data_IF_721521551324
#
_entry.id   IF_721521551324
#
_cell.length_a   1.000
_cell.length_b   1.000
_cell.length_c   1.000
_cell.angle_alpha   90.00
_cell.angle_beta   90.00
_cell.angle_gamma   90.00
#
_symmetry.space_group_name_H-M   'P 1'
#
loop_
_entity.id
_entity.type
_entity.pdbx_description
1 polymer ?
#
# COMPACT_ATOMS: atom_id res chain seq x y z
N UNK A 1 3.95 8.86 -7.91
CA UNK A 1 5.53 8.59 -7.11
C UNK A 1 5.63 7.21 -7.47
N UNK A 2 7.07 7.20 -7.83
CA UNK A 2 7.63 5.36 -8.46
C UNK A 2 7.29 4.84 -7.22
N UNK A 3 7.14 3.87 -7.50
CA UNK A 3 7.40 2.77 -6.58
C UNK A 3 8.63 2.94 -5.43
N UNK A 4 9.52 2.77 -6.30
CA UNK A 4 11.09 3.04 -5.46
C UNK A 4 11.11 4.15 -5.08
N UNK A 5 10.26 5.61 -5.75
CA UNK A 5 10.55 6.67 -4.79
C UNK A 5 9.92 6.69 -3.62
N UNK A 6 8.64 6.05 -3.46
CA UNK A 6 7.53 5.90 -2.56
C UNK A 6 8.31 5.14 -0.87
N UNK A 7 9.45 4.11 -1.47
CA UNK A 7 10.03 3.39 -0.34
C UNK A 7 11.05 4.38 -0.31
N UNK A 8 11.98 5.35 -0.46
CA UNK A 8 12.42 6.68 -0.37
C UNK A 8 12.00 7.44 0.57
N UNK A 9 10.59 7.81 0.34
CA UNK A 9 9.80 8.98 1.33
C UNK A 9 9.63 8.41 2.11
N UNK A 10 9.36 7.01 2.27
CA UNK A 10 9.05 6.13 3.46
C UNK A 10 10.07 5.73 4.64
N UNK A 11 11.24 5.36 3.67
CA UNK A 11 12.63 5.43 4.54
C UNK A 11 12.90 6.45 5.17
N UNK A 12 12.59 7.70 4.33
CA UNK A 12 13.90 9.20 5.30
C UNK A 12 12.88 9.77 6.26
N UNK A 13 12.12 9.29 6.67
CA UNK A 13 11.75 9.45 8.57
C UNK A 13 12.40 8.63 9.15
N UNK A 14 12.44 7.25 9.55
CA UNK A 14 13.54 6.47 10.03
C UNK A 14 15.01 6.94 9.95
N UNK A 15 14.94 6.95 8.29
CA UNK A 15 16.60 7.48 8.55
C UNK A 15 17.22 8.37 9.03
N UNK A 16 15.93 9.71 8.84
CA UNK A 16 16.63 11.08 9.47
C UNK A 16 16.49 10.69 10.90
N UNK A 17 16.05 9.92 11.38
CA UNK A 17 15.81 9.63 13.04
C UNK A 17 16.91 9.60 13.59
N UNK A 18 17.38 8.28 12.80
CA UNK A 18 18.74 7.43 13.24
C UNK A 18 20.01 8.74 13.23
N UNK A 19 19.70 9.06 11.68
CA UNK A 19 21.10 9.98 11.56
C UNK A 19 21.04 11.03 12.65
N UNK A 20 20.18 11.37 13.35
CA UNK A 20 20.09 12.65 14.15
C UNK A 20 20.49 12.08 15.51
N UNK A 21 19.95 10.60 16.37
CA UNK A 21 20.73 9.83 16.58
C UNK A 21 22.10 9.83 16.87
N UNK A 22 22.54 9.31 15.71
CA UNK A 22 23.97 9.25 15.71
C UNK A 22 24.99 10.56 16.00
N UNK A 23 24.11 11.44 15.24
CA UNK A 23 24.70 12.70 15.40
C UNK A 23 24.76 13.58 17.07
N UNK A 24 24.05 13.06 17.85
CA UNK A 24 24.29 13.69 19.03
C UNK A 24 25.28 12.69 20.18
N UNK A 25 25.26 11.39 19.73
CA UNK A 25 26.25 10.33 19.75
C UNK A 25 27.44 10.78 19.82
N UNK A 26 27.80 11.08 18.56
CA UNK A 26 29.08 11.33 18.43
C UNK A 26 29.78 12.77 19.14
N UNK A 27 28.28 13.37 19.49
CA UNK A 27 28.99 14.88 20.19
C UNK A 27 29.23 14.79 21.74
N UNK A 28 28.92 13.18 22.46
CA UNK A 28 28.78 13.12 23.61
C UNK A 28 30.73 12.69 24.01
N UNK A 29 31.08 12.73 22.92
CA UNK A 29 32.61 12.75 22.46
C UNK A 29 33.64 13.76 22.50
N UNK A 30 32.78 14.79 22.63
CA UNK A 30 33.32 15.75 22.02
C UNK A 30 32.75 16.79 23.74
N UNK A 31 31.44 17.21 23.38
CA UNK A 31 31.60 17.80 25.42
C UNK A 31 30.46 16.44 26.04
N UNK A 32 30.99 15.88 26.55
CA UNK A 32 30.54 14.86 27.72
C UNK A 32 29.33 15.34 28.53
N UNK A 33 29.02 16.64 28.70
CA UNK A 33 27.93 17.24 29.81
C UNK A 33 27.05 17.20 29.06
N UNK A 34 26.90 17.03 27.61
CA UNK A 34 25.23 17.60 26.62
C UNK A 34 24.68 16.24 26.70
N UNK A 35 25.54 14.91 27.56
CA UNK A 35 24.60 13.78 27.33
C UNK A 35 23.37 13.29 28.35
N UNK A 36 23.62 14.52 29.44
CA UNK A 36 22.55 14.47 30.77
C UNK A 36 21.49 14.98 29.91
N UNK A 37 21.32 16.17 29.12
CA UNK A 37 20.60 16.99 28.39
C UNK A 37 19.64 16.40 27.37
N UNK A 38 20.86 15.73 26.54
CA UNK A 38 19.97 15.04 25.18
C UNK A 38 20.01 13.48 24.98
N UNK A 39 20.81 12.55 26.06
CA UNK A 39 20.18 10.90 25.82
C UNK A 39 18.76 11.08 26.05
N UNK A 40 17.89 11.50 26.55
CA UNK A 40 16.00 11.29 26.31
C UNK A 40 15.79 11.17 24.80
N UNK A 41 16.19 12.97 24.16
CA UNK A 41 16.25 13.15 22.76
C UNK A 41 17.02 12.09 21.88
N UNK A 42 17.96 11.62 22.10
CA UNK A 42 18.49 10.15 21.38
C UNK A 42 17.83 8.99 21.28
N UNK A 43 17.30 8.71 22.85
CA UNK A 43 16.24 7.51 22.47
C UNK A 43 14.90 7.47 21.84
N UNK A 44 14.38 9.19 22.27
CA UNK A 44 13.17 9.12 21.44
C UNK A 44 13.32 8.95 20.17
N UNK A 45 14.54 9.40 19.22
CA UNK A 45 14.85 9.13 17.96
C UNK A 45 15.16 7.92 17.77
N UNK A 46 15.53 6.71 18.00
CA UNK A 46 15.98 5.60 17.88
C UNK A 46 14.46 4.94 18.08
N UNK A 47 13.81 5.14 18.94
CA UNK A 47 12.52 4.60 19.49
C UNK A 47 11.58 5.12 17.88
N UNK A 48 11.12 6.19 17.54
CA UNK A 48 10.64 6.50 16.65
C UNK A 48 11.15 6.00 15.26
N UNK A 49 12.11 5.82 15.18
CA UNK A 49 13.01 5.12 13.92
C UNK A 49 12.20 3.68 13.97
N UNK A 50 12.91 3.13 15.25
CA UNK A 50 12.14 1.10 15.49
C UNK A 50 10.57 1.11 15.19
N UNK A 51 9.65 2.06 15.65
CA UNK A 51 8.28 1.98 15.80
C UNK A 51 8.01 2.42 13.95
N UNK A 52 8.68 3.32 13.50
CA UNK A 52 8.23 3.51 12.12
C UNK A 52 8.47 2.77 11.19
N UNK A 53 9.80 1.82 11.26
CA UNK A 53 10.30 0.62 10.56
C UNK A 53 9.15 -0.92 10.86
N UNK A 54 8.44 -0.83 11.38
CA UNK A 54 7.57 -1.90 12.38
C UNK A 54 6.94 -2.37 10.62
N UNK A 55 6.72 -3.37 9.83
CA UNK A 55 6.10 -3.89 9.12
C UNK A 55 4.59 -3.62 9.30
N UNK A 56 4.15 -2.83 9.46
CA UNK A 56 2.49 -2.50 9.74
C UNK A 56 1.88 -1.41 9.08
N UNK A 57 0.99 -1.43 8.81
CA UNK A 57 0.17 -0.17 8.05
C UNK A 57 -0.60 0.54 9.32
N UNK A 58 -0.49 2.16 9.51
CA UNK A 58 0.12 3.19 8.47
C UNK A 58 1.40 3.61 9.23
N UNK A 59 2.51 3.19 9.26
CA UNK A 59 3.76 2.86 9.38
C UNK A 59 4.51 2.80 7.89
N UNK A 60 6.16 3.32 8.01
CA UNK A 60 6.33 3.72 6.61
C UNK A 60 7.63 2.58 6.51
N UNK A 61 7.53 1.22 7.50
CA UNK A 61 7.92 0.07 7.26
C UNK A 61 6.79 -1.03 6.49
N UNK A 62 5.39 -0.67 7.00
CA UNK A 62 4.41 -1.33 6.19
C UNK A 62 4.51 -0.84 4.69
N UNK A 63 4.57 0.63 4.38
CA UNK A 63 4.46 1.01 3.15
C UNK A 63 6.00 0.86 2.20
N UNK A 64 7.18 0.40 3.04
CA UNK A 64 7.88 0.27 2.50
C UNK A 64 8.05 -1.45 2.05
N UNK A 65 7.66 -1.96 2.64
CA UNK A 65 7.32 -3.79 2.59
C UNK A 65 6.04 -4.10 1.41
N UNK A 66 4.96 -2.76 1.70
CA UNK A 66 3.87 -2.88 0.41
C UNK A 66 4.41 -3.02 -0.75
N UNK A 67 5.42 -1.92 -1.13
CA UNK A 67 5.92 -1.19 -2.13
C UNK A 67 6.84 -2.57 -2.91
N UNK A 68 7.72 -3.49 -2.06
CA UNK A 68 8.50 -4.58 -2.42
C UNK A 68 7.64 -5.48 -3.08
N UNK A 69 6.67 -5.87 -2.14
CA UNK A 69 5.78 -7.35 -1.96
C UNK A 69 4.91 -6.59 -3.96
N UNK A 70 4.64 -5.63 -3.82
CA UNK A 70 3.80 -5.07 -5.07
C UNK A 70 4.33 -5.30 -6.24
N UNK A 71 6.02 -5.39 -6.26
CA UNK A 71 6.58 -5.16 -7.71
C UNK A 71 6.19 -7.03 -7.86
N UNK A 72 6.84 -8.05 -6.66
CA UNK A 72 6.74 -9.66 -7.13
C UNK A 72 5.26 -9.91 -6.81
N UNK A 73 4.14 -9.52 -6.89
CA UNK A 73 2.96 -10.05 -6.16
C UNK A 73 1.51 -8.99 -6.54
N UNK A 74 0.89 -9.45 -6.73
CA UNK A 74 -0.60 -9.02 -6.67
C UNK A 74 -1.01 -7.84 -5.45
N UNK A 75 -1.63 -6.67 -5.27
CA UNK A 75 -1.48 -5.91 -4.44
C UNK A 75 -2.70 -6.46 -3.33
N UNK A 76 -3.27 -7.19 -4.01
CA UNK A 76 -4.56 -7.95 -2.88
C UNK A 76 -3.76 -8.77 -1.71
N UNK A 77 -2.61 -9.28 -2.33
CA UNK A 77 -2.01 -10.06 -1.70
C UNK A 77 -0.83 -9.75 -0.52
N UNK A 78 0.09 -8.68 -1.08
CA UNK A 78 0.59 -7.94 -0.80
C UNK A 78 0.02 -7.41 0.68
N UNK A 79 -0.56 -6.67 0.37
CA UNK A 79 -2.08 -5.90 1.85
C UNK A 79 -2.51 -7.09 2.69
N UNK A 80 -3.14 -8.53 2.26
CA UNK A 80 -3.15 -9.18 3.23
C UNK A 80 -1.77 -9.60 3.79
N UNK A 81 -0.39 -9.87 3.34
CA UNK A 81 0.94 -10.44 4.37
C UNK A 81 1.04 -9.57 5.13
N UNK A 82 0.70 -8.12 4.79
CA UNK A 82 1.39 -6.78 5.86
C UNK A 82 0.08 -7.16 7.23
N UNK A 83 -1.37 -7.35 7.12
CA UNK A 83 -2.12 -7.69 7.60
C UNK A 83 -1.73 -8.32 8.27
N UNK A 84 -1.83 -9.52 8.52
CA UNK A 84 -1.37 -10.76 8.62
C UNK A 84 0.42 -10.94 9.39
N UNK A 85 1.42 -10.13 9.13
CA UNK A 85 2.29 -9.71 9.66
C UNK A 85 2.09 -9.15 11.08
N UNK A 86 1.34 -7.74 11.14
CA UNK A 86 0.64 -7.06 11.70
C UNK A 86 0.16 -7.41 13.27
N UNK A 87 -1.01 -8.52 12.92
CA UNK A 87 -2.05 -9.23 13.64
C UNK A 87 -0.48 -10.25 14.47
N UNK A 88 0.64 -10.79 13.81
CA UNK A 88 1.42 -11.67 13.83
C UNK A 88 2.54 -10.59 15.51
N UNK A 89 2.63 -9.70 14.64
CA UNK A 89 3.32 -8.60 16.01
C UNK A 89 3.26 -8.14 16.79
N UNK A 90 1.19 -7.96 16.57
CA UNK A 90 0.77 -7.20 17.75
C UNK A 90 0.86 -8.14 19.03
N UNK A 91 -0.05 -9.60 18.20
CA UNK A 91 0.21 -10.70 19.54
C UNK A 91 1.55 -11.26 20.13
N UNK A 92 2.26 -10.75 19.74
CA UNK A 92 3.26 -11.20 20.15
C UNK A 92 4.03 -10.19 21.00
N UNK A 93 4.01 -9.32 21.05
CA UNK A 93 3.85 -8.05 21.91
C UNK A 93 2.92 -7.88 23.06
N UNK A 94 1.86 -8.22 22.76
CA UNK A 94 0.75 -8.90 23.48
C UNK A 94 1.05 -9.81 25.01
N UNK A 95 1.66 -11.08 24.26
CA UNK A 95 2.25 -12.24 24.72
C UNK A 95 3.60 -11.46 25.59
N UNK A 96 4.38 -10.87 25.27
CA UNK A 96 5.65 -9.93 25.53
C UNK A 96 5.17 -9.47 26.95
N UNK A 97 3.84 -8.97 26.88
CA UNK A 97 3.43 -8.13 28.25
C UNK A 97 3.05 -9.29 29.65
N UNK A 98 2.57 -10.11 28.74
CA UNK A 98 2.08 -11.37 29.69
C UNK A 98 3.08 -12.20 30.45
N UNK A 99 4.13 -12.19 29.76
CA UNK A 99 5.34 -12.65 30.32
C UNK A 99 6.36 -12.00 30.99
N UNK A 100 6.35 -10.12 30.94
CA UNK A 100 6.84 -9.49 31.76
C UNK A 100 6.08 -9.38 33.41
N UNK A 101 4.83 -9.79 33.03
CA UNK A 101 4.15 -9.26 33.93
C UNK A 101 4.53 -10.65 35.42
N UNK A 102 5.02 -11.77 34.87
CA UNK A 102 5.76 -12.27 36.00
C UNK A 102 7.07 -12.24 36.62
N UNK A 103 8.11 -11.06 36.07
CA UNK A 103 9.03 -10.30 36.34
C UNK A 103 9.00 -8.89 36.57
N UNK A 104 8.78 -7.93 35.60
CA UNK A 104 8.77 -6.96 35.93
C UNK A 104 7.44 -5.99 35.05
N UNK A 105 6.30 -5.45 35.54
CA UNK A 105 4.93 -5.32 34.37
C UNK A 105 5.41 -3.78 33.96
N UNK A 106 5.74 -4.28 32.09
CA UNK A 106 6.03 -3.21 31.52
C UNK A 106 5.03 -3.08 30.59
N UNK A 107 4.34 -1.93 30.78
CA UNK A 107 3.11 -1.21 30.08
C UNK A 107 2.82 -1.63 28.47
N UNK A 108 4.62 -0.90 28.25
CA UNK A 108 4.50 -0.51 26.86
C UNK A 108 4.49 -1.55 25.95
N UNK A 109 4.68 -2.73 26.09
CA UNK A 109 4.73 -4.17 24.89
C UNK A 109 3.17 -4.07 25.21
N UNK A 110 1.94 -3.74 26.19
CA UNK A 110 0.84 -4.07 25.84
C UNK A 110 0.16 -2.77 25.45
N UNK A 111 0.69 -1.11 25.72
CA UNK A 111 0.21 -0.19 24.60
C UNK A 111 0.84 -0.37 23.15
N UNK A 112 2.09 -1.07 22.93
CA UNK A 112 2.49 -1.39 21.56
C UNK A 112 1.74 -2.21 21.03
N UNK A 113 1.90 -3.11 21.62
CA UNK A 113 0.60 -4.51 20.79
C UNK A 113 -0.60 -4.56 20.62
N UNK A 114 -1.47 -3.45 21.27
CA UNK A 114 -2.84 -3.46 21.04
C UNK A 114 -2.73 -2.25 19.95
N UNK A 115 -2.07 -0.97 19.97
CA UNK A 115 -1.92 0.01 18.93
C UNK A 115 -1.63 -1.03 17.56
N UNK A 116 -0.50 -1.74 17.50
CA UNK A 116 -0.11 -2.41 16.16
C UNK A 116 -1.07 -3.57 15.63
N UNK A 117 -1.89 -4.43 16.53
CA UNK A 117 -3.42 -4.85 16.54
C UNK A 117 -4.49 -4.32 15.89
N UNK A 118 -4.58 -3.18 16.44
CA UNK A 118 -5.76 -2.30 15.92
C UNK A 118 -5.58 -1.37 14.90
N UNK A 119 -4.05 -1.11 14.17
CA UNK A 119 -3.24 -0.54 12.72
C UNK A 119 -3.83 -1.99 11.74
N UNK A 120 -3.40 -3.24 12.59
CA UNK A 120 -3.26 -4.34 11.43
C UNK A 120 -5.29 -4.61 11.29
N UNK A 121 -5.58 -4.40 12.16
CA UNK A 121 -7.42 -4.40 11.97
C UNK A 121 -8.38 -3.47 11.53
N UNK A 122 -7.40 -2.07 11.24
CA UNK A 122 -8.48 -1.31 11.12
C UNK A 122 -8.81 -1.01 9.40
N UNK A 123 -7.79 -1.60 8.86
CA UNK A 123 -8.22 -1.99 7.22
C UNK A 123 -8.33 -0.65 5.99
N UNK A 124 -8.08 0.82 6.74
CA UNK A 124 -8.87 1.35 5.29
C UNK A 124 -8.19 2.21 4.33
N UNK A 125 -6.89 1.87 4.81
CA UNK A 125 -5.71 2.56 3.90
C UNK A 125 -5.54 2.02 2.26
N UNK A 126 -5.73 0.77 2.26
CA UNK A 126 -5.71 -0.60 1.07
C UNK A 126 -6.31 0.27 -0.24
N UNK A 127 -7.35 1.28 -0.36
CA UNK A 127 -7.85 1.51 -1.75
C UNK A 127 -6.79 2.81 -2.02
N UNK A 128 -6.66 3.67 -0.94
CA UNK A 128 -5.69 4.80 -1.37
C UNK A 128 -4.06 4.26 -1.52
N UNK A 129 -3.34 3.63 -1.09
CA UNK A 129 -2.40 2.97 -1.71
C UNK A 129 -2.18 2.37 -2.93
N UNK A 130 -3.47 1.86 -3.35
CA UNK A 130 -3.56 1.10 -4.48
C UNK A 130 -3.37 1.89 -5.32
N UNK A 131 -4.33 2.76 -5.29
CA UNK A 131 -4.68 3.86 -6.31
C UNK A 131 -3.05 4.69 -6.57
N UNK A 132 -2.55 5.10 -5.95
CA UNK A 132 -1.19 5.84 -6.13
C UNK A 132 -0.14 4.93 -6.71
N UNK A 133 0.05 3.16 -5.99
CA UNK A 133 0.84 2.52 -6.89
C UNK A 133 0.35 2.31 -8.27
N UNK A 134 -0.84 1.86 -8.77
CA UNK A 134 -1.70 1.75 -9.83
C UNK A 134 -1.14 3.02 -11.06
N UNK A 135 -1.18 4.22 -11.20
CA UNK A 135 -1.08 5.47 -11.03
C UNK A 135 0.51 5.19 -11.37
N UNK A 136 1.25 4.97 -10.49
CA UNK A 136 2.96 5.44 -10.80
C UNK A 136 3.26 4.25 -11.46
N UNK A 137 3.18 2.94 -11.59
CA UNK A 137 3.71 2.11 -12.17
C UNK A 137 2.65 1.89 -13.76
N UNK A 138 1.67 2.64 -14.23
CA UNK A 138 1.52 2.53 -15.41
C UNK A 138 1.97 3.75 -16.03
N UNK A 139 2.61 4.78 -14.88
CA UNK A 139 3.42 6.10 -16.15
C UNK A 139 4.64 5.56 -16.04
N UNK A 140 5.73 4.40 -15.32
CA UNK A 140 6.52 3.63 -15.60
C UNK A 140 6.75 3.00 -17.01
N UNK A 141 5.59 1.66 -16.73
CA UNK A 141 5.55 0.82 -17.84
C UNK A 141 5.44 1.53 -19.12
N UNK A 142 4.49 2.33 -19.02
CA UNK A 142 4.52 3.67 -20.76
C UNK A 142 5.75 3.63 -21.08
N UNK A 143 7.08 4.11 -20.28
CA UNK A 143 8.58 4.35 -20.72
C UNK A 143 8.98 3.06 -21.43
N UNK A 144 8.43 2.27 -20.75
CA UNK A 144 9.07 0.76 -20.85
C UNK A 144 8.49 -0.06 -22.23
N UNK A 145 7.71 0.30 -22.72
CA UNK A 145 6.55 -0.71 -23.19
C UNK A 145 5.64 -1.45 -22.28
N UNK A 146 4.82 -0.95 -21.90
CA UNK A 146 3.32 -1.34 -21.47
C UNK A 146 2.44 -2.39 -22.40
N UNK A 147 2.48 -3.43 -21.56
CA UNK A 147 1.28 -4.40 -22.87
C UNK A 147 0.04 -4.24 -22.91
N UNK A 148 0.32 -4.41 -23.56
CA UNK A 148 -1.91 -4.18 -24.21
C UNK A 148 -2.49 -5.85 -24.68
N UNK A 149 -3.65 -5.75 -23.16
CA UNK A 149 -4.17 -6.94 -23.53
C UNK A 149 -5.89 -6.65 -23.86
N UNK A 150 -5.97 -7.51 -25.02
CA UNK A 150 -7.13 -7.39 -25.50
C UNK A 150 -8.19 -8.40 -24.97
N UNK A 151 -9.51 -8.26 -24.49
CA UNK A 151 -10.59 -8.95 -24.13
C UNK A 151 -11.75 -8.93 -24.78
N UNK A 152 -12.03 -10.11 -24.78
CA UNK A 152 -13.58 -10.28 -25.90
C UNK A 152 -14.74 -10.25 -24.63
N UNK A 153 -15.71 -9.04 -24.84
CA UNK A 153 -16.96 -9.28 -23.73
C UNK A 153 -17.88 -9.24 -24.78
N UNK A 154 -19.10 -9.77 -24.26
CA UNK A 154 -20.54 -9.94 -24.58
C UNK A 154 -20.90 -8.62 -24.38
N UNK A 155 -21.95 -8.31 -25.28
CA UNK A 155 -22.97 -7.01 -25.66
C UNK A 155 -23.58 -6.81 -24.29
N UNK A 156 -24.24 -7.64 -23.92
CA UNK A 156 -24.86 -7.92 -22.43
C UNK A 156 -23.99 -7.78 -21.42
N UNK A 157 -22.70 -7.34 -21.70
CA UNK A 157 -21.96 -7.42 -20.19
C UNK A 157 -22.06 -5.78 -19.56
N UNK A 158 -22.27 -6.62 -18.19
CA UNK A 158 -22.23 -4.93 -17.36
C UNK A 158 -21.03 -4.36 -17.26
N UNK A 159 -20.80 -2.72 -17.38
CA UNK A 159 -19.74 -2.40 -17.56
C UNK A 159 -19.10 -2.32 -16.30
N UNK A 160 -19.20 -2.45 -14.85
CA UNK A 160 -18.54 -2.95 -13.83
C UNK A 160 -17.97 -4.36 -13.50
N UNK A 161 -18.19 -5.48 -14.24
CA UNK A 161 -17.70 -6.52 -14.77
C UNK A 161 -16.88 -6.05 -15.39
N UNK A 162 -16.95 -5.50 -16.61
CA UNK A 162 -15.60 -4.93 -16.98
C UNK A 162 -14.63 -4.77 -16.42
N UNK A 163 -14.75 -3.43 -15.78
CA UNK A 163 -13.84 -3.38 -14.85
C UNK A 163 -13.06 -3.35 -14.14
N UNK A 164 -14.04 -4.84 -13.42
CA UNK A 164 -13.24 -5.70 -12.48
C UNK A 164 -12.34 -6.61 -13.19
N UNK A 165 -12.11 -7.03 -14.54
CA UNK A 165 -11.05 -7.88 -15.31
C UNK A 165 -10.04 -6.63 -15.72
N UNK A 166 -10.27 -5.45 -15.37
CA UNK A 166 -8.48 -4.46 -15.83
C UNK A 166 -7.83 -4.88 -14.24
N UNK A 167 -6.50 -5.35 -14.78
CA UNK A 167 -5.61 -5.23 -14.39
C UNK A 167 -4.54 -3.49 -13.97
N UNK A 168 -3.92 -3.18 -13.30
CA UNK A 168 -2.55 -1.86 -13.50
C UNK A 168 -1.88 -2.31 -14.23
N UNK A 169 -1.08 -3.75 -14.36
CA UNK A 169 -0.51 -3.99 -15.04
C UNK A 169 -0.77 -3.98 -16.59
N UNK A 170 -1.16 -4.09 -17.23
CA UNK A 170 -1.29 -3.74 -18.61
C UNK A 170 -2.53 -2.89 -18.99
N UNK A 171 -2.37 -2.13 -20.70
CA UNK A 171 -3.51 -2.02 -20.66
C UNK A 171 -4.74 -2.17 -22.06
N UNK A 172 -5.67 -2.60 -21.30
CA UNK A 172 -6.97 -3.13 -21.99
C UNK A 172 -7.35 -2.40 -22.97
N UNK A 173 -7.65 -3.09 -23.79
CA UNK A 173 -8.42 -2.55 -25.18
C UNK A 173 -10.03 -3.97 -24.90
N UNK A 174 -11.04 -3.32 -24.89
CA UNK A 174 -12.14 -4.42 -24.82
C UNK A 174 -12.71 -4.36 -26.09
N UNK A 175 -13.42 -5.71 -26.86
CA UNK A 175 -13.70 -5.88 -28.12
C UNK A 175 -15.13 -6.50 -27.51
N UNK A 176 -16.13 -5.85 -28.02
CA UNK A 176 -17.13 -6.37 -27.66
C UNK A 176 -18.55 -7.09 -29.04
N UNK A 177 -18.81 -8.01 -28.51
CA UNK A 177 -19.67 -8.87 -29.76
C UNK A 177 -20.35 -9.11 -29.08
N UNK A 178 -21.30 -9.29 -30.31
CA UNK A 178 -23.02 -9.63 -30.42
C UNK A 178 -22.85 -11.37 -29.99
N UNK A 179 -23.90 -11.88 -30.04
CA UNK A 179 -24.39 -13.11 -29.08
C UNK A 179 -24.08 -14.14 -31.04
N UNK A 180 -23.70 -13.28 -32.07
CA UNK A 180 -22.98 -14.15 -33.10
C UNK A 180 -21.73 -13.95 -33.58
N UNK A 181 -21.34 -13.62 -32.67
CA UNK A 181 -19.41 -13.19 -32.25
C UNK A 181 -19.28 -12.38 -33.58
N UNK A 182 -19.91 -11.26 -33.76
CA UNK A 182 -20.00 -9.93 -34.98
C UNK A 182 -19.27 -8.79 -33.87
N UNK A 183 -18.25 -8.05 -34.18
CA UNK A 183 -17.60 -7.30 -33.53
C UNK A 183 -18.59 -6.34 -33.37
N UNK A 184 -19.16 -5.94 -32.34
CA UNK A 184 -19.76 -4.70 -32.42
C UNK A 184 -18.84 -3.25 -32.25
N UNK A 185 -17.73 -2.94 -31.35
CA UNK A 185 -17.35 -1.98 -31.15
C UNK A 185 -15.95 -2.35 -30.57
N UNK A 186 -14.86 -1.44 -30.47
CA UNK A 186 -13.36 -1.83 -29.73
C UNK A 186 -13.30 -0.28 -29.11
N UNK A 187 -13.23 -0.76 -27.51
CA UNK A 187 -12.98 0.28 -26.72
C UNK A 187 -11.88 -0.03 -26.04
N UNK A 188 -11.25 1.35 -25.36
CA UNK A 188 -10.26 1.73 -24.82
C UNK A 188 -10.51 1.81 -23.38
N UNK A 189 -9.82 1.31 -22.23
CA UNK A 189 -9.81 1.53 -20.77
C UNK A 189 -10.68 3.19 -20.65
N UNK A 190 -9.89 4.12 -21.13
CA UNK A 190 -10.42 5.38 -21.13
C UNK A 190 -11.89 5.56 -21.16
N UNK A 191 -12.69 4.86 -22.26
CA UNK A 191 -13.68 5.37 -22.90
C UNK A 191 -14.70 4.27 -21.83
N UNK A 192 -14.58 3.32 -21.44
CA UNK A 192 -15.01 2.71 -20.33
C UNK A 192 -15.83 3.02 -19.25
N UNK A 193 -14.31 4.13 -18.95
CA UNK A 193 -14.17 4.75 -17.53
C UNK A 193 -15.11 5.82 -17.44
N UNK A 194 -14.90 6.39 -19.27
CA UNK A 194 -16.07 7.30 -19.11
C UNK A 194 -17.26 6.87 -19.74
N UNK A 195 -17.99 5.30 -19.77
CA UNK A 195 -19.21 5.02 -20.09
C UNK A 195 -19.69 4.60 -18.73
N UNK A 196 -19.01 4.19 -17.52
CA UNK A 196 -18.90 4.67 -16.10
C UNK A 196 -19.62 5.45 -15.55
N UNK A 197 -18.70 6.77 -16.09
CA UNK A 197 -18.85 8.17 -15.13
C UNK A 197 -20.35 8.74 -15.79
N UNK A 198 -21.00 8.31 -16.85
CA UNK A 198 -22.08 8.49 -17.37
C UNK A 198 -23.43 7.29 -17.27
N UNK A 199 -23.20 6.43 -16.30
CA UNK A 199 -24.21 4.93 -16.27
C UNK A 199 -23.67 4.27 -15.02
N UNK A 200 -25.16 3.64 -14.98
CA UNK A 200 -24.70 3.35 -13.73
C UNK A 200 -24.11 1.43 -13.59
N UNK A 201 -23.10 1.26 -12.80
CA UNK A 201 -22.37 0.26 -12.35
C UNK A 201 -22.71 -1.29 -13.31
N UNK A 202 -23.99 -1.35 -13.47
CA UNK A 202 -24.99 -2.61 -13.89
C UNK A 202 -25.66 -2.46 -15.17
N UNK A 203 -25.08 -1.09 -16.01
CA UNK A 203 -25.82 -1.32 -17.05
C UNK A 203 -24.97 -1.91 -18.26
N UNK A 204 -26.05 -2.58 -19.00
CA UNK A 204 -25.12 -3.43 -19.81
C UNK A 204 -24.52 -2.54 -20.90
N UNK A 205 -22.63 -2.64 -21.55
CA UNK A 205 -22.36 -2.04 -22.76
C UNK A 205 -23.20 -1.21 -23.47
N UNK A 206 -23.85 -2.72 -24.23
CA UNK A 206 -24.06 -2.38 -25.26
C UNK A 206 -25.15 -0.77 -25.00
N UNK A 207 -26.03 -0.65 -24.43
CA UNK A 207 -27.04 -0.03 -24.18
C UNK A 207 -26.23 1.35 -23.83
N UNK A 208 -25.45 1.76 -22.85
CA UNK A 208 -24.22 2.59 -22.74
C UNK A 208 -23.72 3.26 -23.98
N UNK A 209 -23.39 2.00 -25.11
CA UNK A 209 -22.55 2.80 -26.03
C UNK A 209 -23.75 3.46 -26.92
N UNK A 210 -25.29 3.51 -26.55
CA UNK A 210 -26.57 3.76 -27.34
C UNK A 210 -27.03 5.16 -26.88
N UNK A 211 -26.48 5.26 -25.57
CA UNK A 211 -27.00 6.27 -25.11
C UNK A 211 -25.57 7.76 -24.94
N UNK A 212 -24.77 7.52 -26.14
CA UNK A 212 -23.35 8.20 -26.21
C UNK A 212 -24.26 9.44 -27.27
#
# INVERSE_FOLDING_TARGET
VKPSEEIKIAAMGPITNIIVAIIFTAIWWLIPSSYFFTQAFVYANIINALFNLMPVFPLDGGRVMFCLLSQKMPQSKAYKIIKITGLILGSILIALFIVSAFFDVNISFCILGVFVFLCALAGEKKERYIRIYNRAFRTQNLKKGLQIRQIAVSADTPIGKIIKMFSPSYYYYVRVFDKKLNNIADLSETQIEELLSNNDYMTPIIDALRSK
#
